data_IF_100041532727
#
_entry.id   IF_100041532727
#
_cell.length_a   1.000
_cell.length_b   1.000
_cell.length_c   1.000
_cell.angle_alpha   90.00
_cell.angle_beta   90.00
_cell.angle_gamma   90.00
#
_symmetry.space_group_name_H-M   'P 1'
#
loop_
_entity.id
_entity.type
_entity.pdbx_description
1 polymer ?
#
# COMPACT_ATOMS: atom_id res chain seq x y z
N UNK A 1 7.88 -16.17 -8.35
CA UNK A 1 8.74 -14.80 -8.77
C UNK A 1 9.25 -13.69 -7.47
N UNK A 2 9.67 -12.96 -7.62
CA UNK A 2 10.24 -11.98 -6.41
C UNK A 2 9.37 -10.63 -6.85
N UNK A 3 9.33 -10.32 -5.53
CA UNK A 3 9.06 -8.84 -5.53
C UNK A 3 9.33 -8.29 -4.30
N UNK A 4 9.75 -6.88 -4.85
CA UNK A 4 10.40 -5.65 -4.06
C UNK A 4 9.23 -4.15 -3.85
N UNK A 5 9.46 -4.03 -2.43
CA UNK A 5 8.96 -3.50 -1.78
C UNK A 5 9.87 -1.58 -1.72
N UNK A 6 9.71 -0.64 -1.97
CA UNK A 6 10.70 0.24 -2.00
C UNK A 6 9.93 1.35 -0.49
N UNK A 7 9.89 1.13 0.47
CA UNK A 7 9.86 2.00 1.58
C UNK A 7 10.40 3.47 1.33
N UNK A 8 10.21 4.28 0.91
CA UNK A 8 10.93 5.48 0.38
C UNK A 8 10.18 6.46 1.29
N UNK A 9 10.54 7.50 1.88
CA UNK A 9 10.28 8.72 2.97
C UNK A 9 10.18 9.81 2.07
N UNK A 10 9.63 10.84 1.93
CA UNK A 10 9.79 12.39 2.42
C UNK A 10 10.17 13.06 0.58
N UNK A 11 10.43 14.40 0.64
CA UNK A 11 10.17 16.01 -0.38
C UNK A 11 11.25 14.77 -1.84
N UNK A 12 11.68 14.20 -1.66
CA UNK A 12 12.69 13.42 -2.77
C UNK A 12 12.36 12.20 -3.27
N UNK A 13 11.45 11.66 -2.73
CA UNK A 13 10.47 10.38 -3.33
C UNK A 13 10.97 10.30 -4.72
N UNK A 14 10.29 10.71 -5.57
CA UNK A 14 10.27 10.00 -6.64
C UNK A 14 11.30 10.32 -7.67
N UNK A 15 12.46 10.91 -7.27
CA UNK A 15 13.92 10.96 -7.79
C UNK A 15 14.61 10.10 -7.22
N UNK A 16 14.76 9.56 -6.20
CA UNK A 16 14.98 8.33 -5.36
C UNK A 16 14.92 7.05 -6.00
N UNK A 17 13.48 6.78 -6.07
CA UNK A 17 12.16 5.80 -6.80
C UNK A 17 12.57 5.51 -8.11
N UNK A 18 12.78 6.89 -9.26
CA UNK A 18 13.74 6.18 -10.15
C UNK A 18 14.69 5.78 -10.93
N UNK A 19 15.70 5.99 -9.15
CA UNK A 19 17.19 5.80 -9.89
C UNK A 19 17.06 4.16 -9.55
N UNK A 20 16.23 3.63 -8.38
CA UNK A 20 16.22 2.01 -7.78
C UNK A 20 15.40 1.42 -8.95
N UNK A 21 14.42 1.77 -9.39
CA UNK A 21 13.67 1.44 -10.16
C UNK A 21 13.99 1.05 -11.75
N UNK A 22 14.91 2.32 -12.26
CA UNK A 22 15.51 1.91 -13.54
C UNK A 22 16.91 1.07 -12.97
N UNK A 23 17.68 0.62 -11.93
CA UNK A 23 18.80 -0.02 -12.14
C UNK A 23 18.00 -1.21 -11.83
N UNK A 24 17.32 -1.64 -11.15
CA UNK A 24 16.43 -2.75 -10.74
C UNK A 24 16.07 -3.76 -12.07
N UNK A 25 15.37 -2.99 -12.73
CA UNK A 25 15.03 -3.04 -13.96
C UNK A 25 15.72 -3.53 -14.80
N UNK A 26 16.70 -2.96 -15.43
CA UNK A 26 17.70 -2.95 -15.58
C UNK A 26 18.50 -4.72 -15.79
N UNK A 27 18.52 -4.70 -14.36
CA UNK A 27 19.36 -6.32 -13.97
C UNK A 27 18.64 -7.15 -14.13
N UNK A 28 17.00 -7.17 -13.54
CA UNK A 28 16.16 -8.00 -13.07
C UNK A 28 14.57 -7.63 -13.64
N UNK A 29 14.55 -7.78 -14.88
CA UNK A 29 13.39 -6.95 -15.69
C UNK A 29 12.22 -8.24 -15.00
N UNK A 30 12.44 -9.21 -14.46
CA UNK A 30 11.17 -10.34 -13.84
C UNK A 30 10.88 -9.85 -12.52
N UNK A 31 11.76 -8.83 -11.95
CA UNK A 31 11.19 -9.10 -10.13
C UNK A 31 10.09 -7.89 -10.83
N UNK A 32 8.99 -7.84 -9.73
CA UNK A 32 7.98 -6.88 -9.82
C UNK A 32 8.13 -6.17 -8.48
N UNK A 33 8.24 -4.70 -9.05
CA UNK A 33 8.38 -3.58 -8.00
C UNK A 33 7.14 -2.83 -7.51
N UNK A 34 6.65 -2.27 -6.93
CA UNK A 34 6.21 -2.20 -5.31
C UNK A 34 6.37 -0.50 -5.17
N UNK A 35 5.53 0.28 -5.60
CA UNK A 35 5.43 1.50 -4.91
C UNK A 35 4.32 1.90 -3.74
N UNK A 36 5.67 2.34 -2.44
CA UNK A 36 4.78 2.56 -1.12
C UNK A 36 3.41 3.91 -1.67
N UNK A 37 3.12 4.76 -2.59
CA UNK A 37 2.35 5.24 -3.14
C UNK A 37 1.22 4.88 -3.14
N UNK A 38 -0.02 5.45 -2.58
CA UNK A 38 -1.11 4.92 -2.39
C UNK A 38 -1.75 5.29 -3.66
N UNK A 39 -2.31 4.44 -4.97
CA UNK A 39 -2.89 4.39 -6.32
C UNK A 39 -4.69 4.13 -6.17
N UNK A 40 -5.22 4.15 -5.01
CA UNK A 40 -6.43 3.69 -4.57
C UNK A 40 -7.44 4.66 -5.27
N UNK A 41 -7.30 5.66 -5.34
CA UNK A 41 -8.13 7.35 -6.28
C UNK A 41 -7.69 7.71 -6.96
N UNK A 42 -6.79 7.39 -7.13
CA UNK A 42 -5.76 8.05 -8.25
C UNK A 42 -4.25 7.29 -8.75
N UNK A 43 -4.21 7.56 -10.11
CA UNK A 43 -2.59 7.19 -10.66
C UNK A 43 -1.96 7.33 -10.25
N UNK A 44 -0.62 6.79 -10.05
CA UNK A 44 0.79 6.95 -9.65
C UNK A 44 1.24 7.54 -11.00
N UNK A 45 1.98 8.62 -10.74
CA UNK A 45 2.59 9.78 -11.44
C UNK A 45 4.15 9.13 -12.00
N UNK A 46 4.70 7.83 -11.43
CA UNK A 46 5.80 7.31 -12.16
C UNK A 46 5.56 5.68 -11.84
N UNK A 47 5.85 4.88 -12.74
CA UNK A 47 6.19 3.33 -13.16
C UNK A 47 5.99 2.69 -11.54
N UNK A 48 5.35 1.67 -11.69
CA UNK A 48 5.12 0.23 -10.51
C UNK A 48 4.61 -0.31 -11.11
N UNK A 49 4.53 -2.34 -11.18
CA UNK A 49 3.53 -3.28 -11.18
C UNK A 49 2.77 -2.93 -10.08
N UNK A 50 2.63 -2.89 -8.60
CA UNK A 50 1.73 -2.46 -7.51
C UNK A 50 2.04 -1.67 -6.79
N UNK A 51 0.89 -1.26 -6.45
CA UNK A 51 0.97 -0.38 -5.14
C UNK A 51 1.16 -0.98 -3.36
N UNK A 52 1.82 -0.37 -3.00
CA UNK A 52 1.37 -0.64 -1.28
C UNK A 52 0.26 0.23 -0.53
N UNK A 53 -0.64 -0.49 -0.01
CA UNK A 53 -1.50 0.55 0.91
C UNK A 53 -1.54 0.14 2.66
N UNK A 54 -0.98 1.17 3.01
CA UNK A 54 -0.74 1.30 4.34
C UNK A 54 -1.90 1.66 5.45
N UNK A 55 -2.70 1.28 6.28
CA UNK A 55 -3.41 1.93 6.55
C UNK A 55 -3.36 2.06 8.73
N UNK A 56 -3.32 2.42 8.90
CA UNK A 56 -3.33 2.43 10.39
C UNK A 56 -4.02 3.84 11.26
N UNK A 57 -5.33 3.44 11.98
CA UNK A 57 -6.38 3.56 11.78
C UNK A 57 -7.32 3.24 13.57
N UNK A 58 -8.50 3.51 13.94
CA UNK A 58 -9.19 2.80 14.30
C UNK A 58 -10.48 2.38 13.70
N UNK A 59 -11.27 1.06 14.87
CA UNK A 59 -11.89 -0.13 14.86
C UNK A 59 -12.92 0.40 14.02
N UNK A 60 -13.39 1.79 13.72
CA UNK A 60 -15.42 2.40 13.30
C UNK A 60 -14.33 2.63 12.05
N UNK A 61 -13.15 3.75 11.58
CA UNK A 61 -12.86 3.83 10.43
C UNK A 61 -12.52 2.55 9.02
N UNK A 62 -11.51 1.41 10.24
CA UNK A 62 -11.13 0.69 9.53
C UNK A 62 -12.00 -0.14 8.41
N UNK A 63 -13.49 -0.53 9.23
CA UNK A 63 -14.63 -1.53 9.65
C UNK A 63 -15.59 -0.44 8.10
N UNK A 64 -15.31 0.85 8.42
CA UNK A 64 -16.04 1.58 7.03
C UNK A 64 -15.27 1.67 6.11
N UNK A 65 -14.00 1.55 6.04
CA UNK A 65 -12.85 1.11 4.95
C UNK A 65 -12.91 -0.25 3.70
N UNK A 66 -14.20 -1.07 4.31
CA UNK A 66 -14.34 -2.35 3.25
C UNK A 66 -14.56 -2.17 2.02
N UNK A 67 -15.05 -1.06 1.48
CA UNK A 67 -15.52 -0.47 -0.10
C UNK A 67 -14.32 0.51 -0.46
N UNK A 68 -13.32 0.21 -0.02
CA UNK A 68 -11.89 1.42 -0.71
C UNK A 68 -11.27 0.84 -1.39
N UNK A 69 -11.50 0.02 -2.50
CA UNK A 69 -11.04 -0.48 -3.37
C UNK A 69 -11.81 -1.05 -4.51
N UNK A 70 -13.93 -0.36 -4.15
CA UNK A 70 -14.70 -0.61 -5.22
C UNK A 70 -14.58 0.10 -6.41
N UNK A 71 -13.91 1.73 -6.56
CA UNK A 71 -13.92 2.10 -7.46
C UNK A 71 -12.43 2.15 -8.03
N UNK A 72 -11.54 2.25 -7.23
CA UNK A 72 -10.19 1.65 -7.91
C UNK A 72 -9.90 1.55 -8.99
N UNK A 73 -9.08 1.50 -10.17
CA UNK A 73 -8.48 1.87 -11.68
C UNK A 73 -8.47 0.19 -11.65
N UNK A 74 -9.39 -0.31 -12.59
CA UNK A 74 -9.11 -2.01 -13.50
C UNK A 74 -7.76 -1.94 -13.74
N UNK A 75 -7.05 -1.11 -14.48
CA UNK A 75 -6.04 -0.70 -15.51
C UNK A 75 -4.98 -0.26 -15.23
N UNK A 76 -4.51 0.19 -14.22
CA UNK A 76 -3.64 0.73 -13.44
C UNK A 76 -2.62 -0.75 -12.58
N UNK A 77 -2.11 -0.29 -11.83
CA UNK A 77 -1.12 -0.78 -11.04
C UNK A 77 -1.99 -1.63 -9.51
N UNK A 78 -2.02 -2.64 -9.32
CA UNK A 78 -2.76 -3.59 -8.29
C UNK A 78 -2.54 -3.48 -7.05
N UNK A 79 -3.63 -3.37 -6.09
CA UNK A 79 -3.34 -2.60 -4.81
C UNK A 79 -2.38 -4.32 -4.00
N UNK A 80 -1.75 -3.76 -3.10
CA UNK A 80 -0.89 -4.85 -2.03
C UNK A 80 -1.67 -4.27 -0.93
N UNK A 81 -2.17 -4.80 0.19
CA UNK A 81 -2.23 -4.29 1.56
C UNK A 81 -1.49 -4.85 2.41
N UNK A 82 0.12 -4.48 2.54
CA UNK A 82 0.77 -5.31 3.62
C UNK A 82 0.84 -5.00 5.10
N UNK A 83 0.50 -3.84 5.10
CA UNK A 83 0.48 -3.13 6.56
C UNK A 83 -1.04 -2.77 6.49
N UNK A 84 -1.64 -3.21 7.85
CA UNK A 84 -3.09 -2.94 8.40
C UNK A 84 -3.47 -2.79 9.58
N UNK A 85 -3.69 -2.14 10.66
CA UNK A 85 -3.62 -2.03 11.96
C UNK A 85 -4.73 -1.20 12.35
N UNK A 86 -5.06 -1.74 13.89
CA UNK A 86 -6.26 -0.77 14.81
C UNK A 86 -5.20 -0.92 16.09
N UNK A 87 -4.59 0.59 15.65
CA UNK A 87 -3.56 0.96 17.02
C UNK A 87 -3.81 2.03 18.28
N UNK A 88 -5.48 3.01 17.99
CA UNK A 88 -5.94 3.54 18.70
C UNK A 88 -6.20 2.70 19.96
N UNK A 89 -6.76 3.92 20.88
CA UNK A 89 -7.14 3.10 22.34
C UNK A 89 -8.39 2.13 22.48
N UNK A 90 -9.12 2.00 21.20
CA UNK A 90 -9.81 0.74 21.04
C UNK A 90 -8.81 -0.54 20.74
N UNK A 91 -8.05 -0.32 20.03
CA UNK A 91 -7.81 -1.49 19.94
C UNK A 91 -7.44 -2.29 21.24
N UNK A 92 -7.26 -1.36 22.33
CA UNK A 92 -6.33 -2.10 23.73
C UNK A 92 -5.52 -3.35 23.92
N UNK A 93 -5.79 -4.30 24.28
CA UNK A 93 -4.72 -5.56 24.03
C UNK A 93 -5.14 -6.38 23.04
N UNK A 94 -5.39 -6.49 22.09
CA UNK A 94 -6.07 -7.16 21.42
C UNK A 94 -7.68 -7.19 21.23
N UNK A 95 -8.62 -5.91 21.54
CA UNK A 95 -10.18 -6.19 21.59
C UNK A 95 -10.41 -7.02 20.43
N UNK A 96 -11.79 -7.17 20.99
CA UNK A 96 -12.57 -8.21 20.19
C UNK A 96 -13.31 -7.39 18.59
N UNK A 97 -13.47 -6.22 19.21
CA UNK A 97 -14.07 -4.88 18.65
C UNK A 97 -12.49 -4.43 17.34
N UNK A 98 -11.57 -4.71 17.81
CA UNK A 98 -10.92 -4.22 16.10
C UNK A 98 -10.31 -5.58 15.69
N UNK A 99 -10.55 -6.65 16.55
CA UNK A 99 -10.16 -7.64 15.37
C UNK A 99 -11.40 -8.40 14.18
N UNK A 100 -12.77 -7.76 14.31
CA UNK A 100 -13.92 -7.76 13.97
C UNK A 100 -13.73 -6.29 12.57
N UNK A 101 -13.54 -5.23 13.26
CA UNK A 101 -13.12 -4.12 12.17
C UNK A 101 -12.04 -4.41 11.34
N UNK A 102 -10.92 -5.35 11.36
CA UNK A 102 -10.20 -5.80 10.72
C UNK A 102 -10.33 -6.96 9.50
N UNK A 103 -11.25 -7.39 10.31
CA UNK A 103 -11.97 -8.95 9.28
C UNK A 103 -13.45 -8.46 8.55
N UNK A 104 -14.13 -7.36 8.56
CA UNK A 104 -14.83 -6.78 7.67
C UNK A 104 -14.80 -6.12 6.18
#
# INVERSE_FOLDING_TARGET
MLQLEMEIAGKFYRGIYLNFYNAIRETYPGIQMFSNCDASSRPLDHPADLYDFHVYTDSKTLFSMKNTFDRSSRSGPKAFVTEYAIWRSDAGRGSSLASLAGAA
#
